data_IF_537614248787
#
_entry.id   IF_537614248787
#
_cell.length_a   1.000
_cell.length_b   1.000
_cell.length_c   1.000
_cell.angle_alpha   90.00
_cell.angle_beta   90.00
_cell.angle_gamma   90.00
#
_symmetry.space_group_name_H-M   'P 1'
#
loop_
_entity.id
_entity.type
_entity.pdbx_description
1 polymer ?
#
# COMPACT_ATOMS: atom_id res chain seq x y z
N UNK A 1 -14.72 11.73 -3.66
CA UNK A 1 -13.51 12.31 -2.62
C UNK A 1 -13.12 12.95 -2.77
N UNK A 2 -12.76 14.21 -1.88
CA UNK A 2 -12.00 15.67 -2.23
C UNK A 2 -10.63 15.52 -2.22
N UNK A 3 -9.89 16.79 -3.14
CA UNK A 3 -8.18 16.71 -3.35
C UNK A 3 -7.73 16.13 -1.99
N UNK A 4 -8.53 17.34 -0.80
CA UNK A 4 -7.83 17.41 0.28
C UNK A 4 -7.92 16.07 1.33
N UNK A 5 -9.23 14.73 0.77
CA UNK A 5 -8.96 13.84 1.55
C UNK A 5 -7.63 13.08 0.95
N UNK A 6 -7.25 13.16 -0.14
CA UNK A 6 -6.47 12.75 -0.78
C UNK A 6 -4.95 12.90 -0.31
N UNK A 7 -4.68 13.97 0.06
CA UNK A 7 -3.92 14.84 0.47
C UNK A 7 -3.56 14.24 1.77
N UNK A 8 -4.61 14.56 2.36
CA UNK A 8 -4.80 14.24 4.08
C UNK A 8 -4.22 12.58 4.16
N UNK A 9 -4.68 11.72 3.33
CA UNK A 9 -4.46 10.66 3.40
C UNK A 9 -2.80 10.72 3.29
N UNK A 10 -2.63 11.28 1.61
CA UNK A 10 -1.09 10.63 1.65
C UNK A 10 0.10 11.63 2.47
N UNK A 11 -0.34 12.28 3.53
CA UNK A 11 0.51 12.82 4.60
C UNK A 11 0.79 11.91 6.11
N UNK A 12 -0.47 11.03 5.77
CA UNK A 12 -0.34 10.11 6.79
C UNK A 12 0.42 9.27 6.59
N UNK A 13 0.52 8.67 5.41
CA UNK A 13 1.54 8.03 4.84
C UNK A 13 2.60 8.14 4.64
N UNK A 14 2.93 9.23 5.15
CA UNK A 14 4.40 10.11 4.82
C UNK A 14 4.67 10.82 6.11
N UNK A 15 5.46 9.58 6.93
CA UNK A 15 5.73 10.06 7.93
C UNK A 15 7.21 10.63 7.74
N UNK A 16 7.03 12.13 7.60
CA UNK A 16 8.07 13.02 7.56
C UNK A 16 9.91 12.74 8.65
N UNK A 17 9.09 12.00 9.84
CA UNK A 17 10.31 11.50 10.98
C UNK A 17 10.60 10.65 10.64
N UNK A 18 9.90 9.34 10.48
CA UNK A 18 10.37 8.58 10.01
C UNK A 18 11.51 8.68 9.03
N UNK A 19 10.67 9.58 7.84
CA UNK A 19 11.66 10.11 6.73
C UNK A 19 13.50 10.48 7.54
N UNK A 20 13.26 11.52 8.07
CA UNK A 20 14.49 11.49 8.64
C UNK A 20 15.54 10.63 9.18
N UNK A 21 14.83 9.54 10.60
CA UNK A 21 15.35 8.66 10.60
C UNK A 21 15.79 7.62 9.79
N UNK A 22 14.92 7.23 8.55
CA UNK A 22 15.99 6.96 6.91
C UNK A 22 16.25 7.73 6.11
N UNK A 23 16.24 8.84 6.42
CA UNK A 23 17.73 10.04 5.78
C UNK A 23 19.14 10.15 6.95
N UNK A 24 19.30 9.44 7.45
CA UNK A 24 20.74 9.46 8.98
C UNK A 24 22.19 9.56 7.61
N UNK A 25 21.91 8.79 6.32
CA UNK A 25 22.86 9.13 5.67
C UNK A 25 22.65 9.73 4.40
N UNK A 26 21.53 11.08 4.27
CA UNK A 26 21.04 11.65 3.51
C UNK A 26 21.97 12.89 3.34
N UNK A 27 21.97 13.41 4.55
CA UNK A 27 22.77 14.95 4.63
C UNK A 27 24.33 14.69 4.47
N UNK A 28 25.27 13.64 4.46
CA UNK A 28 25.79 13.15 3.69
C UNK A 28 25.97 12.63 2.49
N UNK A 29 24.96 12.43 2.21
CA UNK A 29 24.64 11.83 -0.20
C UNK A 29 24.40 13.78 -0.56
N UNK A 30 23.54 14.17 0.06
CA UNK A 30 23.12 15.57 -0.10
C UNK A 30 24.55 16.31 -0.41
N UNK A 31 25.91 16.66 0.44
CA UNK A 31 26.88 17.05 0.50
C UNK A 31 27.38 16.46 -0.41
N UNK A 32 27.49 15.38 -0.79
CA UNK A 32 28.08 14.28 -2.13
C UNK A 32 27.63 14.56 -3.54
N UNK A 33 26.57 14.83 -3.15
CA UNK A 33 25.38 15.52 -4.53
C UNK A 33 25.86 16.94 -4.63
N UNK A 34 26.32 17.62 -4.01
CA UNK A 34 26.16 19.00 -4.08
C UNK A 34 28.17 18.92 -4.68
N UNK A 35 28.91 18.09 -4.54
CA UNK A 35 30.22 18.43 -4.36
C UNK A 35 30.44 17.93 -6.51
N UNK A 36 29.51 16.88 -6.31
CA UNK A 36 29.23 16.23 -8.04
C UNK A 36 28.71 17.63 -8.74
N UNK A 37 27.71 18.67 -8.30
CA UNK A 37 27.10 19.13 -8.98
C UNK A 37 28.43 20.61 -9.22
N UNK A 38 29.27 21.00 -8.23
CA UNK A 38 29.95 21.75 -8.39
C UNK A 38 31.71 21.33 -9.42
N UNK A 39 31.86 20.15 -9.55
CA UNK A 39 32.60 19.45 -10.40
C UNK A 39 31.69 19.58 -12.20
N UNK A 40 30.43 19.45 -11.97
CA UNK A 40 29.63 19.83 -13.27
C UNK A 40 29.86 21.08 -14.02
N UNK A 41 29.77 22.02 -12.64
CA UNK A 41 29.50 23.50 -12.90
C UNK A 41 31.24 23.81 -13.39
N UNK A 42 32.03 23.68 -12.52
CA UNK A 42 33.31 23.50 -13.30
C UNK A 42 33.58 22.80 -14.66
N UNK A 43 32.92 21.98 -15.32
CA UNK A 43 33.05 21.27 -16.48
C UNK A 43 34.57 20.29 -16.33
N UNK A 44 34.08 20.00 -14.86
CA UNK A 44 35.40 18.76 -14.50
C UNK A 44 34.89 17.73 -14.34
N UNK A 45 35.67 16.83 -14.63
CA UNK A 45 34.97 15.14 -14.37
C UNK A 45 35.47 14.66 -12.88
N UNK A 46 34.45 14.52 -12.12
CA UNK A 46 34.62 14.38 -10.85
C UNK A 46 35.00 13.12 -10.47
N UNK A 47 35.75 12.98 -9.19
CA UNK A 47 36.13 11.70 -9.27
C UNK A 47 35.82 10.39 -8.59
N UNK A 48 36.40 9.35 -9.24
CA UNK A 48 35.51 7.85 -9.55
C UNK A 48 35.09 7.40 -8.47
N UNK A 49 35.68 7.41 -7.16
CA UNK A 49 34.95 7.01 -5.82
C UNK A 49 33.88 7.97 -5.61
N UNK A 50 33.72 9.11 -5.69
CA UNK A 50 32.34 10.18 -5.18
C UNK A 50 31.55 9.53 -5.94
N UNK A 51 31.22 9.31 -7.72
CA UNK A 51 30.64 8.76 -8.50
C UNK A 51 29.87 7.50 -8.08
N UNK A 52 31.09 6.48 -7.35
CA UNK A 52 30.36 5.19 -7.01
C UNK A 52 29.81 5.44 -5.60
N UNK A 53 30.21 5.91 -4.91
CA UNK A 53 29.79 6.07 -3.52
C UNK A 53 27.90 7.19 -3.77
N UNK A 54 28.11 7.66 -4.67
CA UNK A 54 26.37 8.09 -4.91
C UNK A 54 25.75 6.92 -5.22
N UNK A 55 26.33 6.31 -6.35
CA UNK A 55 25.38 5.50 -7.11
C UNK A 55 24.74 4.06 -5.96
N UNK A 56 26.16 4.11 -5.47
CA UNK A 56 25.71 2.89 -3.81
C UNK A 56 24.55 3.22 -3.45
N UNK A 57 24.98 4.78 -2.64
CA UNK A 57 23.38 5.26 -1.60
C UNK A 57 22.13 5.37 -3.13
N UNK A 58 21.81 5.67 -3.77
CA UNK A 58 20.85 5.89 -4.88
C UNK A 58 20.50 3.88 -4.95
N UNK A 59 21.04 2.92 -4.95
CA UNK A 59 21.14 1.89 -5.23
C UNK A 59 20.04 1.04 -3.95
N UNK A 60 20.86 1.65 -2.77
CA UNK A 60 20.37 1.22 -1.00
C UNK A 60 18.97 1.40 -1.28
N UNK A 61 18.92 3.03 -1.65
CA UNK A 61 17.70 3.89 -1.44
C UNK A 61 16.34 3.24 -2.27
N UNK A 62 16.85 2.76 -3.63
CA UNK A 62 16.07 2.04 -4.25
C UNK A 62 15.43 0.91 -3.50
N UNK A 63 16.91 0.05 -3.19
CA UNK A 63 16.12 -1.43 -2.60
C UNK A 63 15.06 -1.06 -1.25
N UNK A 64 15.29 -0.23 -0.56
CA UNK A 64 14.62 -0.09 0.64
C UNK A 64 12.91 0.27 0.25
N UNK A 65 12.77 1.12 -0.89
CA UNK A 65 11.51 1.79 -1.48
C UNK A 65 11.18 0.78 -1.96
N UNK A 66 11.55 -0.42 -2.31
CA UNK A 66 10.77 -1.40 -2.81
C UNK A 66 10.66 -2.56 -2.04
N UNK A 67 11.76 -2.82 -1.11
CA UNK A 67 11.13 -3.61 0.54
C UNK A 67 9.84 -3.12 0.78
N UNK A 68 10.16 -1.72 0.97
CA UNK A 68 8.65 -1.09 1.75
C UNK A 68 7.34 -1.99 0.76
N UNK A 69 7.42 -1.69 -0.22
CA UNK A 69 6.49 -1.64 -1.56
C UNK A 69 6.22 -3.35 -1.32
N UNK A 70 6.79 -4.09 -1.08
CA UNK A 70 6.85 -4.99 -1.19
C UNK A 70 6.00 -6.10 -0.22
N UNK A 71 6.10 -5.20 1.11
CA UNK A 71 5.60 -5.28 2.65
C UNK A 71 4.21 -5.08 2.58
N UNK A 72 3.88 -3.61 2.14
CA UNK A 72 2.71 -2.95 1.74
C UNK A 72 1.72 -4.02 0.78
N UNK A 73 2.27 -4.64 -0.34
CA UNK A 73 2.17 -4.90 -1.21
C UNK A 73 1.30 -6.93 -0.31
N UNK A 74 2.27 -7.14 0.26
CA UNK A 74 1.95 -8.34 0.94
C UNK A 74 0.89 -8.01 1.91
N UNK A 75 0.59 -7.20 2.90
CA UNK A 75 -0.50 -6.86 3.58
C UNK A 75 -1.87 -7.00 2.62
N UNK A 76 -1.69 -5.95 1.83
CA UNK A 76 -2.78 -5.95 0.98
C UNK A 76 -3.43 -7.17 0.46
N UNK A 77 -2.14 -8.11 0.39
CA UNK A 77 -2.87 -9.21 -0.57
C UNK A 77 -3.38 -10.30 0.35
N UNK A 78 -3.13 -10.28 1.74
CA UNK A 78 -3.67 -11.04 3.09
C UNK A 78 -4.88 -10.21 3.15
N UNK A 79 -5.30 -9.49 3.45
CA UNK A 79 -6.35 -8.49 3.40
C UNK A 79 -7.46 -8.72 2.17
N UNK A 80 -7.25 -8.52 0.80
CA UNK A 80 -7.98 -9.28 -0.16
C UNK A 80 -8.19 -10.79 -0.03
N UNK A 81 -7.50 -11.70 0.78
CA UNK A 81 -7.77 -13.02 0.66
C UNK A 81 -8.39 -13.57 2.18
N UNK A 82 -8.46 -12.31 2.82
CA UNK A 82 -9.66 -12.60 4.15
C UNK A 82 -10.79 -12.41 3.90
N UNK A 83 -11.14 -10.90 3.15
CA UNK A 83 -12.35 -10.91 2.45
C UNK A 83 -13.04 -11.55 1.82
N UNK A 84 -12.03 -12.12 0.45
CA UNK A 84 -12.63 -13.23 -0.21
C UNK A 84 -13.02 -14.34 0.70
N UNK A 85 -12.11 -14.66 1.90
CA UNK A 85 -12.92 -16.31 2.51
C UNK A 85 -14.29 -15.59 3.45
N UNK A 86 -14.27 -14.42 3.79
CA UNK A 86 -15.63 -14.27 4.17
C UNK A 86 -16.70 -14.38 3.70
N UNK A 87 -16.54 -13.43 2.03
CA UNK A 87 -17.80 -13.34 1.20
C UNK A 87 -17.54 -14.64 0.59
N UNK A 88 -16.59 -16.26 0.80
CA UNK A 88 -17.43 -16.92 0.29
C UNK A 88 -18.01 -17.66 1.50
N UNK A 89 -17.57 -17.39 2.71
CA UNK A 89 -18.69 -18.35 3.79
C UNK A 89 -19.89 -17.45 4.00
N UNK A 90 -19.90 -16.21 3.80
CA UNK A 90 -21.76 -15.93 3.44
C UNK A 90 -22.18 -16.34 2.67
N UNK A 91 -21.77 -16.46 1.04
CA UNK A 91 -22.43 -17.18 0.34
C UNK A 91 -23.00 -18.58 0.24
N UNK A 92 -22.10 -19.41 1.33
CA UNK A 92 -22.03 -20.57 1.88
C UNK A 92 -23.66 -20.86 2.92
N UNK A 93 -23.15 -19.71 3.61
CA UNK A 93 -24.37 -19.64 4.49
C UNK A 93 -25.95 -19.21 3.93
N UNK A 94 -25.81 -18.14 2.93
CA UNK A 94 -27.20 -17.75 2.15
C UNK A 94 -27.74 -19.17 1.57
N UNK A 95 -26.71 -19.41 0.74
CA UNK A 95 -27.07 -20.77 0.28
C UNK A 95 -27.89 -22.29 1.15
N UNK A 96 -27.15 -22.36 2.61
CA UNK A 96 -28.11 -23.13 3.15
C UNK A 96 -28.99 -22.44 3.72
N UNK A 97 -29.71 -21.26 3.63
CA UNK A 97 -31.11 -20.70 3.90
C UNK A 97 -31.86 -21.78 3.11
N UNK A 98 -32.96 -21.69 4.05
CA UNK A 98 -34.33 -23.02 3.72
C UNK A 98 -34.80 -22.06 2.77
N UNK A 99 -35.16 -22.30 1.37
CA UNK A 99 -36.13 -21.96 0.71
C UNK A 99 -37.53 -21.94 1.29
N UNK A 100 -37.69 -20.89 1.83
CA UNK A 100 -39.02 -20.75 2.60
C UNK A 100 -40.34 -21.38 2.33
N UNK A 101 -40.88 -22.42 2.75
CA UNK A 101 -41.82 -23.01 2.53
C UNK A 101 -43.09 -22.29 1.85
N UNK A 102 -43.38 -21.76 0.52
CA UNK A 102 -44.59 -22.34 -0.10
C UNK A 102 -45.52 -23.36 0.32
N UNK A 103 -45.74 -23.00 1.71
CA UNK A 103 -46.67 -24.28 1.85
C UNK A 103 -47.30 -24.12 3.60
N UNK A 104 -48.34 -23.20 3.41
CA UNK A 104 -49.63 -23.07 4.41
C UNK A 104 -50.25 -21.96 4.67
N UNK A 105 -51.46 -21.87 3.87
CA UNK A 105 -52.71 -20.96 4.16
C UNK A 105 -53.72 -21.86 3.98
N UNK A 106 -54.19 -22.89 4.70
CA UNK A 106 -55.04 -23.79 4.71
C UNK A 106 -56.10 -23.28 5.86
N UNK A 107 -57.11 -23.22 5.73
CA UNK A 107 -58.54 -23.05 6.49
C UNK A 107 -58.98 -21.78 6.63
N UNK A 108 -59.99 -21.83 5.97
CA UNK A 108 -61.23 -21.19 6.40
C UNK A 108 -62.01 -20.94 5.66
N UNK A 109 -63.43 -21.88 4.79
CA UNK A 109 -64.55 -21.52 5.08
C UNK A 109 -65.63 -22.78 4.52
N UNK A 110 -65.67 -23.98 5.46
CA UNK A 110 -66.58 -24.62 5.53
C UNK A 110 -68.18 -23.70 5.20
N UNK A 111 -69.04 -24.61 4.21
CA UNK A 111 -70.22 -24.28 3.68
C UNK A 111 -70.90 -25.79 3.10
N UNK A 112 -70.94 -27.18 3.95
CA UNK A 112 -72.44 -27.31 4.05
C UNK A 112 -72.96 -28.14 2.76
N UNK A 113 -73.28 -29.24 2.74
CA UNK A 113 -73.88 -30.30 2.90
C UNK A 113 -74.72 -30.16 0.82
#
# INVERSE_FOLDING_TARGET
MSLAQTEAAMLKWYDSSRLEDYLGSLPKLRNRLSLMIQYKDRREKAPRELRFVILIQRLYLQKRILLRRNEWLTKELRSIFSEKIQLESELESLGKLPKQNKNTDLVSSSTSD
#
